data_IF_158941509013
#
_entry.id   IF_158941509013
#
_cell.length_a   1.000
_cell.length_b   1.000
_cell.length_c   1.000
_cell.angle_alpha   90.00
_cell.angle_beta   90.00
_cell.angle_gamma   90.00
#
_symmetry.space_group_name_H-M   'P 1'
#
loop_
_entity.id
_entity.type
_entity.pdbx_description
1 polymer ?
#
# COMPACT_ATOMS: atom_id res chain seq x y z
N UNK A 1 22.91 15.05 5.94
CA UNK A 1 21.74 15.14 6.29
C UNK A 1 21.48 13.41 6.53
N UNK A 2 21.04 12.87 7.25
CA UNK A 2 21.01 11.70 7.49
C UNK A 2 19.31 11.65 7.01
N UNK A 3 19.29 10.77 5.94
CA UNK A 3 17.56 10.01 5.88
C UNK A 3 17.05 9.72 6.40
N UNK A 4 16.05 9.15 7.26
CA UNK A 4 15.62 8.16 8.02
C UNK A 4 15.03 6.82 7.12
N UNK A 5 15.11 6.00 6.49
CA UNK A 5 14.74 4.61 5.99
C UNK A 5 14.30 3.90 6.92
N UNK A 6 13.42 3.38 7.17
CA UNK A 6 12.63 2.21 7.73
C UNK A 6 12.46 1.08 6.92
N UNK A 7 12.28 0.04 7.09
CA UNK A 7 11.35 -0.93 6.78
C UNK A 7 10.01 -1.56 7.56
N UNK A 8 9.31 -1.94 7.30
CA UNK A 8 8.14 -2.39 8.00
C UNK A 8 7.28 -3.32 7.15
N UNK A 9 7.16 -4.65 7.74
CA UNK A 9 6.91 -6.08 7.70
C UNK A 9 5.24 -5.81 7.90
N UNK A 10 4.69 -5.59 6.56
CA UNK A 10 2.96 -5.59 6.81
C UNK A 10 2.30 -6.93 6.47
N UNK A 11 1.25 -7.40 7.20
CA UNK A 11 0.85 -8.56 7.13
C UNK A 11 -0.87 -8.76 6.69
N UNK A 12 -1.25 -7.33 6.50
CA UNK A 12 -2.64 -7.14 6.32
C UNK A 12 -3.20 -5.95 6.59
N UNK A 13 -4.80 -6.06 6.53
CA UNK A 13 -5.42 -4.56 6.85
C UNK A 13 -6.33 -5.14 7.51
N UNK A 14 -7.73 -4.63 8.30
CA UNK A 14 -8.86 -5.27 8.71
C UNK A 14 -10.11 -6.50 7.99
N UNK A 15 -10.13 -5.44 6.47
CA UNK A 15 -10.67 -6.52 5.78
C UNK A 15 -9.95 -7.24 4.68
N UNK A 16 -8.16 -7.11 4.79
CA UNK A 16 -7.26 -7.53 3.42
C UNK A 16 -6.01 -8.23 4.28
N UNK A 17 -6.03 -9.55 3.84
CA UNK A 17 -4.46 -10.32 4.45
C UNK A 17 -3.56 -10.51 3.48
N UNK A 18 -2.32 -10.14 3.31
CA UNK A 18 -1.40 -10.53 2.86
C UNK A 18 -1.14 -12.16 2.84
N UNK A 19 -0.90 -12.28 1.24
CA UNK A 19 -0.07 -13.99 1.45
C UNK A 19 0.73 -14.39 1.96
N UNK A 20 1.91 -13.23 1.53
CA UNK A 20 2.80 -13.32 2.21
C UNK A 20 3.22 -11.81 2.59
N UNK A 21 3.92 -11.74 3.99
CA UNK A 21 4.05 -10.33 4.41
C UNK A 21 4.60 -9.67 3.60
N UNK A 22 4.56 -8.22 3.30
CA UNK A 22 5.03 -7.33 2.33
C UNK A 22 6.00 -6.16 3.24
N UNK A 23 6.98 -6.23 2.49
CA UNK A 23 8.19 -5.02 2.80
C UNK A 23 7.45 -4.06 2.45
N UNK A 24 6.97 -2.92 3.31
CA UNK A 24 6.80 -1.82 3.03
C UNK A 24 7.88 -0.66 3.29
N UNK A 25 8.29 0.50 3.00
CA UNK A 25 9.25 1.45 2.84
C UNK A 25 8.88 2.71 3.73
N UNK A 26 9.42 2.93 4.84
CA UNK A 26 9.04 3.81 5.80
C UNK A 26 10.34 5.05 5.51
N UNK A 27 9.86 6.20 4.64
CA UNK A 27 11.03 7.48 4.92
C UNK A 27 10.01 8.53 5.33
N UNK A 28 11.16 9.87 5.67
CA UNK A 28 10.65 10.83 6.00
C UNK A 28 10.79 11.80 4.58
N UNK A 29 9.66 12.81 4.15
CA UNK A 29 9.89 13.67 3.45
C UNK A 29 10.77 14.67 3.54
N UNK A 30 11.83 15.07 2.84
CA UNK A 30 12.82 16.11 3.51
C UNK A 30 11.94 17.34 3.04
N UNK A 31 10.45 17.47 2.26
CA UNK A 31 10.31 19.04 1.92
C UNK A 31 8.81 18.82 2.83
N UNK A 32 8.33 18.35 3.20
CA UNK A 32 7.38 18.22 4.22
C UNK A 32 6.70 18.10 5.53
N UNK A 33 7.89 17.43 5.85
CA UNK A 33 7.66 16.79 7.54
C UNK A 33 6.93 15.72 7.87
N UNK A 34 6.78 14.92 6.29
CA UNK A 34 5.92 13.61 7.18
C UNK A 34 6.40 12.74 6.91
N UNK A 35 5.91 11.80 7.52
CA UNK A 35 6.20 10.17 6.72
C UNK A 35 5.12 9.54 5.80
N UNK A 36 6.09 9.11 4.55
CA UNK A 36 5.60 8.53 3.48
C UNK A 36 5.95 6.73 3.75
N UNK A 37 4.78 5.92 3.89
CA UNK A 37 4.98 4.41 3.70
C UNK A 37 4.19 4.19 2.14
N UNK A 38 5.67 3.80 1.44
CA UNK A 38 5.58 3.13 0.07
C UNK A 38 5.86 1.91 -0.33
N UNK A 39 4.69 1.32 -1.40
CA UNK A 39 5.18 -0.20 -2.07
C UNK A 39 4.95 0.18 -3.30
N UNK A 40 6.08 0.35 -4.13
CA UNK A 40 6.22 0.40 -5.41
C UNK A 40 5.46 -0.07 -6.68
N UNK A 41 5.49 -1.48 -6.10
CA UNK A 41 4.99 -2.33 -6.90
C UNK A 41 3.65 -2.39 -6.98
N UNK A 42 2.99 -2.12 -5.78
CA UNK A 42 1.21 -1.54 -6.50
C UNK A 42 1.40 -0.03 -7.15
N UNK A 43 2.59 0.70 -6.89
CA UNK A 43 1.76 2.11 -6.60
C UNK A 43 1.11 2.19 -6.01
N UNK A 44 0.98 2.21 -4.60
CA UNK A 44 0.17 2.49 -3.16
C UNK A 44 1.29 3.34 -2.06
N UNK A 45 0.80 4.43 -1.63
CA UNK A 45 1.36 4.91 -0.55
C UNK A 45 0.74 5.65 0.38
N UNK A 46 1.09 5.49 1.58
CA UNK A 46 0.51 6.16 2.91
C UNK A 46 1.16 7.34 3.28
N UNK A 47 0.52 8.70 3.99
CA UNK A 47 1.04 9.42 4.25
C UNK A 47 0.51 9.72 6.03
N UNK A 48 1.42 10.37 7.00
CA UNK A 48 1.27 10.33 7.94
C UNK A 48 2.09 10.87 9.37
N UNK A 49 1.83 12.13 9.98
CA UNK A 49 2.59 13.17 11.00
C UNK A 49 3.97 11.99 11.46
N UNK A 50 3.19 10.71 11.58
CA UNK A 50 4.57 9.82 12.10
C UNK A 50 4.76 8.41 11.32
N UNK A 51 5.78 7.63 11.59
CA UNK A 51 5.68 6.14 11.13
C UNK A 51 4.61 5.17 10.95
N UNK A 52 3.54 5.15 12.14
CA UNK A 52 2.28 4.56 12.40
C UNK A 52 1.04 4.95 11.64
N UNK A 53 1.11 6.36 11.40
CA UNK A 53 0.05 6.94 10.74
C UNK A 53 0.05 6.92 8.97
N UNK A 54 1.37 6.72 8.73
CA UNK A 54 1.51 6.69 7.29
C UNK A 54 1.71 5.26 6.68
N UNK A 55 1.61 4.62 7.98
CA UNK A 55 1.16 2.81 7.69
C UNK A 55 -0.11 2.18 7.68
N UNK A 56 -1.07 3.10 8.71
CA UNK A 56 -2.53 2.93 8.59
C UNK A 56 -2.79 3.82 7.51
N UNK A 57 -2.72 4.84 7.11
CA UNK A 57 -2.85 5.60 5.75
C UNK A 57 -2.59 4.64 4.31
N UNK A 58 -1.34 3.70 4.59
CA UNK A 58 -1.00 2.62 3.71
C UNK A 58 -2.00 1.59 3.64
N UNK A 59 -2.43 0.97 4.47
CA UNK A 59 -3.73 0.31 4.32
C UNK A 59 -4.73 0.23 4.12
N UNK A 60 -4.89 2.02 4.18
CA UNK A 60 -6.41 2.44 4.08
C UNK A 60 -6.36 2.43 2.40
N UNK A 61 -5.68 3.29 1.75
CA UNK A 61 -5.52 3.45 0.22
C UNK A 61 -5.37 2.07 -0.36
N UNK A 62 -4.50 0.65 0.26
CA UNK A 62 -4.70 -0.25 -0.21
C UNK A 62 -5.96 -1.09 -0.55
N UNK A 63 -6.69 -1.32 0.82
CA UNK A 63 -8.13 -1.51 0.57
C UNK A 63 -9.17 -0.73 -0.07
N UNK A 64 -8.72 0.63 -0.45
CA UNK A 64 -9.74 1.23 -1.16
C UNK A 64 -9.32 1.25 -2.82
N UNK A 65 -7.76 0.77 -2.59
CA UNK A 65 -7.53 0.01 -4.39
C UNK A 65 -8.02 -1.04 -4.56
N UNK A 66 -8.01 -1.99 -3.59
CA UNK A 66 -8.55 -3.24 -3.78
C UNK A 66 -9.60 -3.50 -4.43
N UNK A 67 -10.93 -2.98 -3.43
CA UNK A 67 -12.16 -3.03 -3.63
C UNK A 67 -12.66 -1.39 -4.91
N UNK A 68 -11.97 -0.95 -5.05
CA UNK A 68 -11.83 -0.22 -6.03
C UNK A 68 -11.78 -0.70 -7.52
N UNK A 69 -10.51 -1.21 -7.38
CA UNK A 69 -10.46 -1.94 -8.54
C UNK A 69 -11.50 -3.71 -9.24
N UNK A 70 -11.85 -4.40 -8.30
CA UNK A 70 -12.91 -5.27 -7.82
C UNK A 70 -14.06 -4.83 -8.34
N UNK A 71 -14.67 -3.96 -7.32
CA UNK A 71 -15.98 -2.74 -8.27
C UNK A 71 -16.24 -2.84 -9.52
N UNK A 72 -14.47 -2.44 -10.13
CA UNK A 72 -15.42 -1.89 -11.64
C UNK A 72 -14.27 -3.24 -12.64
N UNK A 73 -13.94 -4.31 -11.90
CA UNK A 73 -13.34 -5.24 -12.68
C UNK A 73 -13.63 -5.49 -14.61
N UNK A 74 -15.32 -5.23 -14.68
CA UNK A 74 -15.21 -5.58 -16.47
C UNK A 74 -14.99 -3.95 -16.73
N UNK A 75 -14.92 -2.76 -16.28
CA UNK A 75 -14.66 -1.93 -16.96
C UNK A 75 -12.93 -1.26 -17.07
N UNK A 76 -11.80 -2.26 -16.14
CA UNK A 76 -10.65 -2.22 -15.86
C UNK A 76 -9.51 -2.27 -17.62
N UNK A 77 -9.23 -1.24 -17.73
CA UNK A 77 -8.45 -1.11 -18.85
C UNK A 77 -7.16 -2.11 -18.87
N UNK A 78 -6.17 -2.35 -19.62
CA UNK A 78 -5.18 -2.91 -19.39
C UNK A 78 -3.90 -2.93 -18.37
N UNK A 79 -4.03 -1.70 -18.48
CA UNK A 79 -2.67 -1.51 -16.87
C UNK A 79 -4.21 -2.04 -15.46
N UNK A 80 -5.18 -1.92 -15.67
CA UNK A 80 -5.61 -1.54 -14.51
C UNK A 80 -5.82 -3.24 -13.86
N UNK A 81 -6.04 -4.36 -15.28
CA UNK A 81 -6.03 -5.26 -15.37
C UNK A 81 -4.80 -6.17 -15.06
N UNK A 82 -3.77 -5.59 -14.99
CA UNK A 82 -2.18 -5.98 -14.89
C UNK A 82 -2.16 -5.86 -12.93
N UNK A 83 -2.48 -4.92 -12.57
CA UNK A 83 -2.66 -4.36 -11.00
C UNK A 83 -3.44 -5.31 -10.46
N UNK A 84 -4.63 -6.04 -11.06
CA UNK A 84 -5.46 -6.54 -10.54
C UNK A 84 -4.99 -7.79 -10.03
N UNK A 85 -4.26 -8.32 -11.46
CA UNK A 85 -3.68 -9.65 -11.42
C UNK A 85 -2.30 -9.59 -10.33
N UNK A 86 -2.14 -8.84 -10.32
CA UNK A 86 -0.49 -8.77 -8.64
C UNK A 86 -1.93 -9.00 -7.74
N UNK A 87 -2.01 -8.07 -7.72
CA UNK A 87 -3.16 -7.82 -5.77
C UNK A 87 -3.91 -9.15 -5.76
N UNK A 88 -4.03 -10.04 -6.60
CA UNK A 88 -5.07 -11.29 -6.57
C UNK A 88 -4.07 -12.55 -6.45
N UNK A 89 -2.31 -12.14 -6.66
CA UNK A 89 -1.51 -12.78 -6.61
C UNK A 89 -1.14 -12.50 -4.96
N UNK A 90 -1.17 -11.27 -4.60
CA UNK A 90 -0.29 -11.09 -2.77
C UNK A 90 -1.58 -10.92 -1.79
N UNK A 91 -2.97 -10.43 -2.34
CA UNK A 91 -3.31 -10.17 -0.94
C UNK A 91 -4.61 -11.55 -1.57
N UNK A 92 -5.91 -11.85 -0.29
CA UNK A 92 -6.82 -12.31 -0.07
C UNK A 92 -7.72 -11.43 0.89
N UNK A 93 -9.02 -11.79 0.77
CA UNK A 93 -9.77 -11.34 1.20
C UNK A 93 -10.28 -11.96 2.41
N UNK A 94 -10.10 -11.70 4.13
CA UNK A 94 -10.39 -12.27 5.12
C UNK A 94 -12.15 -13.02 5.12
#
# INVERSE_FOLDING_TARGET
>A
MSSFLSFYMISGSDRLQFKQPIIVEVSRSSDSDIWIADYPELNIYGEGEDESQAIEDFKLALEESYFGLKKDKEKLGTELKQKWDVFQQIIQEK
#
